data_IF_317613211495
#
_entry.id   IF_317613211495
#
_cell.length_a   1.000
_cell.length_b   1.000
_cell.length_c   1.000
_cell.angle_alpha   90.00
_cell.angle_beta   90.00
_cell.angle_gamma   90.00
#
_symmetry.space_group_name_H-M   'P 1'
#
loop_
_entity.id
_entity.type
_entity.pdbx_description
1 polymer ?
#
# COMPACT_ATOMS: atom_id res chain seq x y z
N UNK A 1 36.28 -5.19 -8.89
CA UNK A 1 36.41 -4.19 -8.10
C UNK A 1 34.83 -3.69 -7.23
N UNK A 2 34.25 -4.48 -6.41
CA UNK A 2 32.98 -3.98 -5.80
C UNK A 2 33.62 -3.92 -4.25
N UNK A 3 33.62 -2.42 -4.28
CA UNK A 3 33.63 -1.54 -3.10
C UNK A 3 32.77 -1.67 -2.02
N UNK A 4 33.43 -1.60 -0.96
CA UNK A 4 32.60 -1.12 0.49
C UNK A 4 31.95 -0.39 0.45
N UNK A 5 31.66 0.25 -0.33
CA UNK A 5 30.82 1.56 -0.40
C UNK A 5 29.38 1.56 -0.12
N UNK A 6 28.48 2.23 0.70
CA UNK A 6 27.50 1.99 0.69
C UNK A 6 26.24 2.13 -0.53
N UNK A 7 25.50 1.67 -0.96
CA UNK A 7 24.45 1.59 -2.14
C UNK A 7 23.28 2.07 -1.94
N UNK A 8 23.23 3.32 -1.02
CA UNK A 8 22.23 4.25 -0.83
C UNK A 8 23.15 5.55 0.05
N UNK A 9 22.88 6.70 -0.65
CA UNK A 9 23.86 7.55 -0.23
C UNK A 9 22.40 8.79 0.59
N UNK A 10 22.66 8.91 2.19
CA UNK A 10 21.95 9.68 2.87
C UNK A 10 21.89 11.44 2.46
N UNK A 11 21.04 11.59 2.43
CA UNK A 11 20.25 13.04 1.70
C UNK A 11 19.88 13.95 3.18
N UNK A 12 19.86 13.54 4.45
CA UNK A 12 19.16 14.31 5.39
C UNK A 12 17.83 13.98 5.56
N UNK A 13 16.99 14.59 6.38
CA UNK A 13 15.95 14.25 6.96
C UNK A 13 14.73 15.88 7.05
N UNK A 14 13.33 15.62 6.52
CA UNK A 14 12.52 16.61 6.46
C UNK A 14 11.42 16.21 7.47
N UNK A 15 11.49 17.63 8.32
CA UNK A 15 10.03 17.54 9.36
C UNK A 15 8.90 17.34 9.03
N UNK A 16 8.02 16.25 9.39
CA UNK A 16 6.79 16.27 8.83
C UNK A 16 5.64 17.51 9.73
N UNK A 17 5.30 18.33 8.87
CA UNK A 17 4.37 19.57 9.66
C UNK A 17 3.43 19.40 8.91
N UNK A 18 1.90 20.29 9.67
CA UNK A 18 1.23 20.86 9.26
C UNK A 18 0.21 21.39 8.08
N UNK A 19 0.16 21.33 7.30
CA UNK A 19 -0.09 22.21 6.14
C UNK A 19 0.85 21.90 5.16
N UNK A 20 2.07 21.27 5.28
CA UNK A 20 3.19 21.03 4.08
C UNK A 20 3.25 20.13 3.31
N UNK A 21 3.18 20.82 2.38
CA UNK A 21 3.17 20.12 0.81
C UNK A 21 4.77 19.98 0.51
N UNK A 22 5.75 18.58 0.24
CA UNK A 22 7.12 18.20 -0.15
C UNK A 22 6.95 17.58 -1.62
N UNK A 23 7.86 17.80 -2.45
CA UNK A 23 7.36 16.83 -4.09
C UNK A 23 8.88 16.56 -3.83
N UNK A 24 9.19 15.17 -4.41
CA UNK A 24 11.01 14.56 -4.39
C UNK A 24 10.46 13.86 -6.19
N UNK A 25 11.79 13.38 -6.48
CA UNK A 25 11.83 12.39 -7.51
C UNK A 25 11.71 11.39 -6.89
N UNK A 26 10.85 9.85 -7.41
CA UNK A 26 10.85 8.11 -6.75
C UNK A 26 12.21 7.99 -6.85
N UNK A 27 13.15 8.08 -7.47
CA UNK A 27 14.22 7.77 -7.24
C UNK A 27 14.83 7.79 -6.21
N UNK A 28 14.37 8.71 -5.15
CA UNK A 28 14.96 8.99 -3.68
C UNK A 28 14.37 7.33 -3.00
N UNK A 29 15.21 7.11 -2.38
CA UNK A 29 14.68 6.14 -1.21
C UNK A 29 14.39 6.82 0.00
N UNK A 30 13.15 6.86 0.51
CA UNK A 30 12.38 7.72 1.78
C UNK A 30 12.39 6.90 2.98
N UNK A 31 11.79 6.75 4.08
CA UNK A 31 11.86 6.19 5.58
C UNK A 31 10.84 7.26 6.21
N UNK A 32 9.71 6.86 6.67
CA UNK A 32 9.02 7.33 7.29
C UNK A 32 9.20 6.95 8.83
N UNK A 33 10.06 7.13 10.12
CA UNK A 33 10.24 6.78 10.75
C UNK A 33 8.53 6.60 11.94
N UNK A 34 8.84 5.52 12.80
CA UNK A 34 7.70 5.68 13.51
C UNK A 34 6.88 7.06 14.24
N UNK A 35 5.97 7.17 14.21
CA UNK A 35 4.92 8.77 14.55
C UNK A 35 4.27 8.37 15.97
N UNK A 36 5.30 9.26 16.76
CA UNK A 36 5.14 8.80 18.22
C UNK A 36 4.31 10.44 18.66
N UNK A 37 3.59 10.67 19.79
CA UNK A 37 2.76 11.43 20.21
C UNK A 37 3.97 12.53 21.00
N UNK A 38 4.47 13.51 21.01
CA UNK A 38 5.24 14.39 22.11
C UNK A 38 4.39 13.74 23.09
N UNK A 39 2.97 13.79 23.85
CA UNK A 39 2.55 13.53 24.89
C UNK A 39 1.77 12.51 24.71
N UNK A 40 1.78 11.16 25.43
CA UNK A 40 0.91 10.22 25.22
C UNK A 40 -0.44 9.80 26.04
N UNK A 41 -0.43 11.05 26.70
CA UNK A 41 -1.44 11.11 27.50
C UNK A 41 -2.64 11.71 26.73
N UNK A 42 -2.69 12.41 25.44
CA UNK A 42 -3.48 13.21 24.71
C UNK A 42 -3.54 12.46 23.53
N UNK A 43 -4.96 12.72 23.12
CA UNK A 43 -5.12 11.58 21.82
C UNK A 43 -4.33 12.86 20.52
N UNK A 44 -4.23 11.98 19.47
CA UNK A 44 -3.18 12.27 18.50
C UNK A 44 -3.30 11.64 17.09
N UNK A 45 -3.28 12.04 15.75
CA UNK A 45 -3.32 11.17 14.61
C UNK A 45 -2.45 12.41 13.72
N UNK A 46 -1.63 11.42 12.46
CA UNK A 46 -1.50 12.00 11.50
C UNK A 46 -2.27 11.82 10.13
N UNK A 47 -2.23 12.34 9.43
CA UNK A 47 -2.76 12.16 8.46
C UNK A 47 -1.96 12.75 7.28
N UNK A 48 -1.31 11.76 6.13
CA UNK A 48 -0.74 12.41 4.98
C UNK A 48 -1.15 11.89 3.51
N UNK A 49 -1.32 12.43 2.85
CA UNK A 49 -1.92 12.19 1.88
C UNK A 49 -0.30 12.79 0.43
N UNK A 50 -0.28 11.32 -0.46
CA UNK A 50 0.74 10.99 -0.88
C UNK A 50 0.06 10.97 -2.93
N UNK A 51 0.72 11.64 -3.43
CA UNK A 51 0.30 11.58 -4.95
C UNK A 51 1.90 11.13 -5.56
N UNK A 52 1.57 9.22 -6.28
CA UNK A 52 2.58 9.20 -7.19
C UNK A 52 2.57 9.75 -8.59
N UNK A 53 3.45 10.35 -9.34
CA UNK A 53 3.34 10.78 -10.25
C UNK A 53 4.43 9.81 -11.80
N UNK A 54 3.60 9.72 -12.26
CA UNK A 54 3.74 8.86 -13.55
C UNK A 54 3.88 9.66 -14.59
N UNK A 55 5.15 9.26 -15.70
CA UNK A 55 5.06 10.00 -16.90
C UNK A 55 4.14 9.35 -17.81
N UNK A 56 3.46 10.07 -18.42
CA UNK A 56 1.85 10.42 -19.02
C UNK A 56 2.22 9.39 -20.71
N UNK A 57 3.48 9.59 -20.70
CA UNK A 57 4.28 9.34 -22.49
C UNK A 57 4.29 7.46 -22.52
N UNK A 58 4.67 6.52 -21.09
CA UNK A 58 4.43 5.31 -20.70
C UNK A 58 3.43 4.67 -20.16
N UNK A 59 2.56 4.13 -20.92
CA UNK A 59 1.85 3.52 -20.41
C UNK A 59 1.72 2.14 -19.10
N UNK A 60 1.48 2.35 -18.16
CA UNK A 60 1.59 1.40 -16.93
C UNK A 60 0.25 0.94 -16.46
N UNK A 61 0.31 -0.17 -15.89
CA UNK A 61 -1.20 -0.72 -15.50
C UNK A 61 -1.72 0.04 -14.24
N UNK A 62 -2.55 0.01 -14.51
CA UNK A 62 -3.52 1.26 -12.87
C UNK A 62 -4.60 0.56 -12.95
N UNK A 63 -4.89 0.89 -12.07
CA UNK A 63 -6.27 0.50 -10.84
C UNK A 63 -7.71 -0.02 -11.87
N UNK A 64 -7.58 0.92 -13.14
CA UNK A 64 -8.63 -0.01 -14.14
C UNK A 64 -8.51 -1.49 -14.30
N UNK A 65 -7.21 -1.95 -14.58
CA UNK A 65 -6.60 -3.41 -15.19
C UNK A 65 -6.15 -4.05 -13.98
N UNK A 66 -5.85 -3.15 -12.85
CA UNK A 66 -5.14 -4.38 -11.39
C UNK A 66 -6.34 -4.40 -10.43
N UNK A 67 -6.81 -5.33 -10.18
CA UNK A 67 -7.48 -5.71 -9.10
C UNK A 67 -7.60 -5.11 -8.06
N UNK A 68 -8.61 -5.47 -6.85
CA UNK A 68 -7.80 -4.61 -5.13
C UNK A 68 -6.85 -5.60 -5.12
N UNK A 69 -6.00 -5.08 -3.75
CA UNK A 69 -5.21 -5.91 -3.46
C UNK A 69 -5.50 -5.95 -2.06
N UNK A 70 -6.54 -6.05 -1.29
CA UNK A 70 -7.12 -6.24 -0.14
C UNK A 70 -7.86 -7.23 -0.56
N UNK A 71 -7.55 -8.43 0.37
CA UNK A 71 -8.55 -9.73 0.10
C UNK A 71 -10.12 -9.16 0.58
N UNK A 72 -10.65 -8.58 1.52
CA UNK A 72 -11.82 -8.03 1.51
C UNK A 72 -12.29 -7.62 0.46
N UNK A 73 -11.83 -6.54 -0.46
CA UNK A 73 -12.41 -5.75 -1.57
C UNK A 73 -11.95 -6.62 -2.55
N UNK A 74 -11.28 -7.57 -2.78
CA UNK A 74 -11.21 -8.76 -3.98
C UNK A 74 -11.79 -9.62 -4.04
N UNK A 75 -12.70 -10.08 -2.83
CA UNK A 75 -13.44 -11.30 -2.52
C UNK A 75 -14.75 -9.98 -2.80
N UNK A 76 -15.28 -9.10 -2.86
CA UNK A 76 -16.54 -8.44 -3.17
C UNK A 76 -16.40 -7.95 -4.39
N UNK A 77 -15.33 -7.91 -5.06
CA UNK A 77 -15.23 -7.73 -6.42
C UNK A 77 -15.38 -8.91 -7.40
N UNK A 78 -14.99 -9.61 -6.76
CA UNK A 78 -14.96 -11.16 -7.65
C UNK A 78 -16.53 -11.95 -7.40
N UNK A 79 -17.39 -11.64 -6.36
CA UNK A 79 -18.60 -11.50 -5.90
C UNK A 79 -19.74 -11.21 -6.63
N UNK A 80 -19.19 -9.74 -6.97
CA UNK A 80 -19.87 -9.69 -8.34
C UNK A 80 -20.06 -9.79 -9.48
N UNK A 81 -19.27 -10.69 -9.97
CA UNK A 81 -19.14 -11.93 -10.92
C UNK A 81 -19.79 -12.95 -11.27
N UNK A 82 -20.27 -13.34 -12.39
CA UNK A 82 -20.46 -14.32 -12.82
C UNK A 82 -19.80 -15.97 -12.60
N UNK A 83 -19.49 -16.94 -12.70
CA UNK A 83 -20.44 -17.45 -11.87
C UNK A 83 -20.62 -17.25 -10.45
N UNK A 84 -19.79 -16.68 -9.63
CA UNK A 84 -19.26 -16.46 -8.20
C UNK A 84 -20.47 -15.88 -7.34
N UNK A 85 -21.25 -14.79 -8.06
CA UNK A 85 -22.61 -14.32 -7.72
C UNK A 85 -23.72 -15.26 -7.45
N UNK A 86 -23.54 -16.52 -8.51
CA UNK A 86 -25.13 -17.39 -8.24
C UNK A 86 -24.62 -18.69 -7.40
N UNK A 87 -23.34 -18.85 -7.16
CA UNK A 87 -22.93 -19.95 -6.41
C UNK A 87 -23.28 -19.45 -4.55
N UNK A 88 -23.63 -20.89 -4.19
CA UNK A 88 -23.63 -20.95 -2.66
C UNK A 88 -22.92 -20.32 -1.69
N UNK A 89 -23.01 -19.32 -0.50
CA UNK A 89 -22.21 -18.71 -0.17
C UNK A 89 -21.46 -20.06 0.65
N UNK A 90 -21.22 -21.38 0.74
CA UNK A 90 -20.36 -22.00 1.40
C UNK A 90 -19.55 -22.57 0.14
N UNK A 91 -19.94 -22.99 -1.21
CA UNK A 91 -18.83 -23.36 -2.66
C UNK A 91 -18.24 -21.73 -2.51
N UNK A 92 -18.37 -20.67 -2.63
CA UNK A 92 -17.84 -19.53 -2.52
C UNK A 92 -16.22 -19.24 -1.27
N UNK A 93 -16.84 -19.77 -0.14
CA UNK A 93 -15.83 -19.94 0.84
C UNK A 93 -14.91 -20.60 1.00
N UNK A 94 -15.42 -21.72 0.89
CA UNK A 94 -14.47 -22.97 0.06
C UNK A 94 -13.28 -23.03 -0.92
N UNK A 95 -13.47 -22.17 -2.01
CA UNK A 95 -13.07 -21.55 -3.18
C UNK A 95 -12.09 -20.26 -2.73
N UNK A 96 -12.41 -19.41 -1.89
CA UNK A 96 -12.26 -18.64 -1.36
C UNK A 96 -10.97 -18.78 -0.17
N UNK A 97 -11.47 -19.66 0.12
CA UNK A 97 -10.20 -19.93 1.82
C UNK A 97 -8.87 -20.86 0.82
N UNK A 98 -9.09 -21.23 -0.08
CA UNK A 98 -8.05 -21.92 -1.24
C UNK A 98 -6.77 -20.87 -1.60
N UNK A 99 -7.49 -19.78 -2.23
CA UNK A 99 -6.49 -18.89 -2.79
C UNK A 99 -5.92 -17.93 -2.37
N UNK A 100 -4.53 -18.21 -2.72
CA UNK A 100 -2.94 -17.17 -1.90
C UNK A 100 -3.32 -15.85 -2.17
N UNK A 101 -4.42 -15.39 -3.05
CA UNK A 101 -3.86 -14.11 -3.05
C UNK A 101 -5.11 -13.60 -3.36
N UNK A 102 -5.81 -12.24 -2.94
CA UNK A 102 -4.67 -11.46 -2.27
C UNK A 102 -4.49 -12.01 -0.68
N UNK A 103 -3.30 -11.34 0.10
CA UNK A 103 -3.06 -11.84 1.50
C UNK A 103 -4.06 -10.62 1.94
N UNK A 104 -4.25 -11.34 3.56
CA UNK A 104 -5.44 -11.00 4.11
C UNK A 104 -4.28 -9.70 5.10
N UNK A 105 -5.28 -8.36 5.25
CA UNK A 105 -4.42 -7.35 6.35
C UNK A 105 -3.76 -7.59 7.23
N UNK A 106 -4.18 -8.88 7.72
CA UNK A 106 -4.11 -9.17 9.58
C UNK A 106 -1.99 -9.68 8.69
N UNK A 107 -2.34 -10.18 7.59
CA UNK A 107 -0.92 -10.66 7.52
C UNK A 107 0.23 -9.52 6.79
N UNK A 108 -0.54 -8.63 5.80
CA UNK A 108 0.56 -7.90 5.49
C UNK A 108 0.97 -6.69 6.61
N UNK A 109 0.34 -6.68 7.45
CA UNK A 109 0.63 -5.96 8.78
C UNK A 109 1.99 -6.85 9.55
N UNK A 110 2.18 -8.10 9.16
CA UNK A 110 3.14 -9.01 10.11
C UNK A 110 4.57 -9.08 9.08
N UNK A 111 4.43 -8.31 7.99
CA UNK A 111 5.82 -8.16 6.64
C UNK A 111 5.95 -6.94 7.35
#
# INVERSE_FOLDING_TARGET
MWGDDPVSQELGNIGIKDGRCFVFPNILQYKVPELKLADKTKPGHCKMLTFHFVDPSTRIPSTEIVPPQQQDWHFEDVLAYEPFRSLPQLIVGGIMAQVDFPISLKEAKKL
#
